data_IF_937832252799
#
_entry.id   IF_937832252799
#
_cell.length_a   1.000
_cell.length_b   1.000
_cell.length_c   1.000
_cell.angle_alpha   90.00
_cell.angle_beta   90.00
_cell.angle_gamma   90.00
#
_symmetry.space_group_name_H-M   'P 1'
#
loop_
_entity.id
_entity.type
_entity.pdbx_description
1 polymer ?
#
# COMPACT_ATOMS: atom_id res chain seq x y z
N UNK A 1 4.61 -0.30 -7.80
CA UNK A 1 4.34 0.79 -9.01
C UNK A 1 4.11 1.88 -8.03
N UNK A 2 4.00 3.01 -8.86
CA UNK A 2 3.85 4.48 -8.93
C UNK A 2 2.95 4.72 -7.79
N UNK A 3 2.46 5.68 -6.77
CA UNK A 3 1.08 5.99 -6.11
C UNK A 3 0.72 6.63 -7.02
N UNK A 4 -0.50 6.18 -7.96
CA UNK A 4 -1.46 6.75 -8.83
C UNK A 4 -2.73 7.70 -8.38
N UNK A 5 -3.25 8.68 -8.68
CA UNK A 5 -4.06 9.56 -8.34
C UNK A 5 -5.44 8.76 -8.03
N UNK A 6 -5.41 7.62 -8.94
CA UNK A 6 -6.93 6.78 -9.15
C UNK A 6 -7.46 6.28 -7.66
N UNK A 7 -8.50 6.65 -7.41
CA UNK A 7 -9.43 5.65 -6.36
C UNK A 7 -10.41 5.15 -6.65
N UNK A 8 -10.24 3.75 -6.75
CA UNK A 8 -10.79 2.77 -7.14
C UNK A 8 -11.54 1.72 -6.21
N UNK A 9 -12.59 1.46 -6.96
CA UNK A 9 -13.50 0.46 -5.60
C UNK A 9 -14.13 -0.59 -5.92
N UNK A 10 -14.82 -1.68 -5.67
CA UNK A 10 -15.72 -3.23 -5.88
C UNK A 10 -15.80 -3.63 -4.65
N UNK A 11 -16.29 -4.87 -4.80
CA UNK A 11 -16.14 -5.62 -3.93
C UNK A 11 -15.37 -7.09 -4.01
N UNK A 12 -15.55 -7.27 -3.19
CA UNK A 12 -14.95 -8.68 -2.98
C UNK A 12 -15.28 -9.40 -1.76
N UNK A 13 -16.14 -10.56 -2.78
CA UNK A 13 -17.39 -11.42 -1.90
C UNK A 13 -18.41 -10.48 -2.14
N UNK A 14 -19.18 -10.36 -0.65
CA UNK A 14 -20.35 -9.44 -0.04
C UNK A 14 -19.65 -7.73 0.36
N UNK A 15 -18.44 -7.78 0.92
CA UNK A 15 -17.89 -6.81 1.28
C UNK A 15 -17.42 -5.26 -0.20
N UNK A 16 -17.92 -4.52 0.03
CA UNK A 16 -17.41 -3.36 -0.56
C UNK A 16 -15.90 -3.15 -0.19
N UNK A 17 -14.97 -2.67 -0.65
CA UNK A 17 -13.77 -2.41 -0.55
C UNK A 17 -12.88 -1.60 -1.93
N UNK A 18 -11.98 -0.73 -0.93
CA UNK A 18 -11.26 0.29 -1.61
C UNK A 18 -9.94 -0.76 -2.16
N UNK A 19 -9.46 -0.48 -3.10
CA UNK A 19 -8.31 -1.15 -4.12
C UNK A 19 -7.09 -0.65 -4.02
N UNK A 20 -6.08 -0.99 -3.00
CA UNK A 20 -4.88 -0.68 -2.88
C UNK A 20 -4.04 -1.05 -4.16
N UNK A 21 -3.60 -2.37 -4.28
CA UNK A 21 -2.79 -2.73 -5.13
C UNK A 21 -3.25 -4.00 -5.59
N UNK A 22 -3.34 -4.26 -7.23
CA UNK A 22 -3.36 -5.53 -7.78
C UNK A 22 -2.62 -5.88 -8.25
N UNK A 23 -2.34 -7.48 -8.29
CA UNK A 23 -1.14 -8.47 -9.10
C UNK A 23 0.10 -8.03 -8.54
N UNK A 24 -0.19 -7.97 -7.14
CA UNK A 24 1.17 -8.01 -5.84
C UNK A 24 1.39 -9.02 -5.57
N UNK A 25 2.88 -9.23 -5.71
CA UNK A 25 3.42 -10.28 -4.91
C UNK A 25 3.57 -10.54 -4.06
N UNK A 26 3.72 -12.09 -3.00
CA UNK A 26 3.15 -12.43 -1.86
C UNK A 26 4.05 -11.37 -1.03
N UNK A 27 5.81 -11.04 -1.33
CA UNK A 27 6.34 -10.05 -0.33
C UNK A 27 5.70 -8.80 -0.23
N UNK A 28 5.09 -8.23 -0.91
CA UNK A 28 4.35 -6.74 -1.69
C UNK A 28 3.20 -7.23 -0.70
N UNK A 29 2.15 -8.62 -0.92
CA UNK A 29 1.21 -8.17 0.08
C UNK A 29 1.21 -8.27 1.44
N UNK A 30 2.21 -9.20 2.13
CA UNK A 30 2.64 -9.23 3.44
C UNK A 30 3.43 -7.97 3.74
N UNK A 31 4.20 -6.87 3.43
CA UNK A 31 4.35 -5.87 3.60
C UNK A 31 3.03 -4.99 3.51
N UNK A 32 2.34 -4.75 2.14
CA UNK A 32 0.62 -3.65 2.74
C UNK A 32 0.52 -4.09 3.81
N UNK A 33 -0.07 -5.26 3.77
CA UNK A 33 -1.19 -5.88 4.84
C UNK A 33 -0.49 -5.49 6.07
N UNK A 34 0.92 -5.74 6.56
CA UNK A 34 1.46 -5.69 8.10
C UNK A 34 1.38 -3.73 8.33
N UNK A 35 1.61 -3.17 7.01
CA UNK A 35 1.70 -1.74 7.41
C UNK A 35 0.26 -1.48 7.47
N UNK A 36 -0.76 -1.15 6.40
CA UNK A 36 -1.70 -1.05 6.94
C UNK A 36 -2.92 -1.33 8.02
N UNK A 37 -3.02 -2.62 8.55
CA UNK A 37 -2.84 -2.76 9.85
C UNK A 37 -2.84 -2.81 10.54
N UNK A 38 -1.26 -1.92 10.91
CA UNK A 38 -0.38 -1.39 11.86
C UNK A 38 -0.83 0.33 11.84
N UNK A 39 -1.57 0.96 10.71
CA UNK A 39 -2.54 2.53 10.98
C UNK A 39 -3.87 1.88 10.85
N UNK A 40 -4.40 1.02 11.65
CA UNK A 40 -6.15 0.43 12.13
C UNK A 40 -6.45 0.42 11.09
N UNK A 41 -6.25 -0.03 9.71
CA UNK A 41 -7.13 -0.51 8.53
C UNK A 41 -7.71 -1.60 8.51
N UNK A 42 -9.04 -2.27 8.04
CA UNK A 42 -8.88 -3.87 7.83
C UNK A 42 -8.28 -4.01 6.77
N UNK A 43 -7.70 -4.62 6.39
CA UNK A 43 -6.94 -4.98 5.01
C UNK A 43 -7.86 -6.84 4.74
N UNK A 44 -8.02 -6.66 3.34
CA UNK A 44 -8.90 -8.00 2.55
C UNK A 44 -8.08 -8.00 1.72
N UNK A 45 -7.38 -9.30 1.20
CA UNK A 45 -6.68 -10.05 0.43
C UNK A 45 -7.47 -10.77 -0.25
N UNK A 46 -7.14 -10.92 -1.78
CA UNK A 46 -7.99 -11.63 -2.87
C UNK A 46 -6.79 -12.25 -3.81
N UNK A 47 -6.79 -13.70 -4.00
CA UNK A 47 -6.06 -14.13 -4.60
C UNK A 47 -6.22 -14.05 -5.97
N UNK A 48 -5.43 -13.84 -6.86
CA UNK A 48 -5.83 -13.24 -8.41
C UNK A 48 -5.42 -14.86 -9.23
N UNK A 49 -6.68 -15.36 -9.73
CA UNK A 49 -6.73 -16.35 -10.85
C UNK A 49 -5.33 -16.57 -11.70
N UNK A 50 -4.56 -17.74 -10.83
CA UNK A 50 -3.69 -18.38 -12.00
C UNK A 50 -4.65 -18.43 -13.23
N UNK A 51 -3.37 -18.21 -14.72
CA UNK A 51 -3.57 -18.50 -15.90
C UNK A 51 -3.62 -19.64 -16.14
N UNK A 52 -1.94 -20.07 -16.02
CA UNK A 52 -1.12 -21.34 -15.95
C UNK A 52 -0.94 -21.95 -14.72
N UNK A 53 -0.82 -23.36 -14.01
CA UNK A 53 -0.38 -23.66 -13.12
C UNK A 53 0.88 -23.54 -12.94
N UNK A 54 1.78 -22.72 -13.87
CA UNK A 54 3.10 -22.50 -13.84
C UNK A 54 3.74 -20.83 -13.40
N UNK A 55 2.61 -20.43 -13.49
CA UNK A 55 2.41 -18.85 -13.29
C UNK A 55 2.76 -18.31 -12.05
N UNK A 56 3.36 -17.53 -11.48
CA UNK A 56 3.25 -16.87 -9.99
C UNK A 56 1.69 -16.56 -9.34
N UNK A 57 1.51 -17.04 -8.15
CA UNK A 57 0.67 -16.10 -7.54
C UNK A 57 0.55 -14.86 -7.23
N UNK A 58 -0.35 -14.11 -7.91
CA UNK A 58 -0.86 -13.14 -7.59
C UNK A 58 -1.50 -12.44 -6.86
N UNK A 59 -1.60 -11.41 -6.01
CA UNK A 59 -2.85 -10.87 -5.09
C UNK A 59 -3.37 -9.75 -5.34
N UNK A 60 -4.41 -9.32 -5.13
CA UNK A 60 -5.06 -8.08 -4.87
C UNK A 60 -5.06 -7.92 -3.44
N UNK A 61 -4.55 -6.40 -2.97
CA UNK A 61 -4.84 -5.63 -1.94
C UNK A 61 -5.92 -4.63 -1.51
N UNK A 62 -6.69 -4.74 -0.46
CA UNK A 62 -7.79 -3.95 -0.64
C UNK A 62 -8.19 -3.80 0.91
N UNK A 63 -8.95 -2.63 1.49
CA UNK A 63 -8.99 -1.63 2.40
C UNK A 63 -10.03 -1.80 2.20
N UNK A 64 -11.43 -2.08 3.73
CA UNK A 64 -12.62 -1.83 3.66
C UNK A 64 -13.34 -0.41 3.76
N UNK A 65 -11.97 0.63 4.22
CA UNK A 65 -12.43 1.89 4.15
C UNK A 65 -12.14 2.86 2.85
N UNK A 66 -13.57 3.06 2.43
CA UNK A 66 -14.24 3.80 1.49
C UNK A 66 -13.39 5.29 0.75
N UNK A 67 -12.46 5.73 2.13
CA UNK A 67 -12.18 7.34 1.93
C UNK A 67 -10.67 7.04 1.43
N UNK A 68 -10.00 5.74 1.92
CA UNK A 68 -8.69 5.36 1.93
C UNK A 68 -7.97 5.56 0.73
N UNK A 69 -7.15 6.55 0.25
CA UNK A 69 -6.55 6.56 -0.77
C UNK A 69 -5.19 6.73 -0.71
N UNK A 70 -4.42 5.59 -1.17
CA UNK A 70 -2.71 5.62 -0.38
C UNK A 70 -2.13 6.59 -1.09
N UNK A 71 -1.92 7.29 -2.36
CA UNK A 71 -1.49 8.82 -2.55
C UNK A 71 -1.80 9.55 -1.54
N UNK A 72 -2.83 9.89 -1.47
CA UNK A 72 -3.50 10.96 -0.27
C UNK A 72 -2.49 10.79 1.18
N UNK A 73 -2.90 9.53 1.28
CA UNK A 73 -2.22 8.78 3.14
C UNK A 73 -0.76 9.37 3.06
N UNK A 74 -0.12 8.74 2.18
CA UNK A 74 1.59 8.67 1.95
C UNK A 74 1.76 10.57 2.12
N UNK A 75 1.12 11.16 0.77
CA UNK A 75 1.82 12.80 0.80
C UNK A 75 1.13 13.13 2.19
N UNK A 76 0.17 13.41 2.26
CA UNK A 76 -0.21 13.78 3.55
C UNK A 76 -0.17 13.54 4.73
N UNK A 77 0.42 12.63 4.79
CA UNK A 77 1.75 11.88 5.93
C UNK A 77 0.62 11.18 7.43
N UNK A 78 -0.10 10.90 6.66
CA UNK A 78 -1.23 10.15 7.56
C UNK A 78 -0.72 8.58 7.68
N UNK A 79 -0.03 8.03 7.29
CA UNK A 79 0.56 7.04 7.54
C UNK A 79 1.82 6.67 8.49
N UNK A 80 1.77 5.94 9.32
CA UNK A 80 3.33 5.47 10.31
C UNK A 80 3.83 4.29 9.49
N UNK A 81 4.84 4.57 9.71
CA UNK A 81 5.84 3.34 9.71
C UNK A 81 5.73 2.56 11.42
N UNK A 82 6.28 1.60 11.25
CA UNK A 82 6.25 0.50 12.44
C UNK A 82 7.11 0.80 13.50
N UNK A 83 7.98 1.93 13.20
CA UNK A 83 8.86 2.57 14.02
C UNK A 83 8.00 3.87 14.98
N UNK A 84 7.17 4.69 13.71
CA UNK A 84 6.40 5.22 13.69
C UNK A 84 6.87 7.10 13.19
N UNK A 85 8.03 6.75 12.79
CA UNK A 85 8.21 7.43 11.51
C UNK A 85 6.76 7.50 10.10
N UNK A 86 7.22 9.20 9.52
CA UNK A 86 5.84 8.92 8.58
C UNK A 86 6.08 7.87 7.09
N UNK A 87 5.49 7.38 6.50
CA UNK A 87 5.84 6.59 5.59
C UNK A 87 5.81 7.78 4.11
N UNK A 88 6.94 7.61 3.85
CA UNK A 88 7.39 8.22 2.57
C UNK A 88 6.82 7.69 1.64
N UNK A 89 7.24 8.33 0.45
CA UNK A 89 6.70 7.10 -1.27
C UNK A 89 7.76 5.57 -0.96
N UNK A 90 8.98 6.72 -1.02
CA UNK A 90 10.17 5.35 -1.28
C UNK A 90 9.92 4.05 -0.15
N UNK A 91 9.54 4.71 0.97
CA UNK A 91 9.05 3.27 1.95
C UNK A 91 8.09 2.49 1.49
N UNK A 92 6.75 3.70 0.93
CA UNK A 92 5.75 2.82 0.21
C UNK A 92 6.12 1.81 -0.35
N UNK A 93 7.27 2.27 -1.07
CA UNK A 93 7.96 1.10 -2.39
C UNK A 93 8.59 0.40 -2.16
N UNK A 94 8.91 -0.13 -0.65
CA UNK A 94 9.55 -0.48 -0.31
C UNK A 94 11.31 -0.54 -0.97
N UNK A 95 11.50 0.97 -1.73
CA UNK A 95 13.17 1.06 -1.97
C UNK A 95 13.72 1.70 -0.99
N UNK A 96 13.55 1.82 0.52
CA UNK A 96 14.09 2.57 1.11
C UNK A 96 13.65 2.40 2.63
N UNK A 97 14.29 2.27 3.46
CA UNK A 97 13.44 2.61 5.21
C UNK A 97 13.85 3.76 5.43
N UNK A 98 15.17 4.63 4.57
CA UNK A 98 15.60 5.75 5.16
C UNK A 98 14.07 6.80 4.89
N UNK A 99 13.77 7.31 6.00
CA UNK A 99 12.22 7.84 6.14
C UNK A 99 13.06 9.85 5.98
N UNK A 100 13.97 9.45 6.40
CA UNK A 100 14.44 11.28 6.57
C UNK A 100 14.99 11.43 4.99
N UNK A 101 15.30 13.25 4.75
CA UNK A 101 14.43 14.50 4.87
C UNK A 101 12.89 14.29 4.59
N UNK A 102 12.03 14.85 5.10
CA UNK A 102 10.78 15.73 4.96
C UNK A 102 10.39 16.22 3.77
N UNK A 103 9.35 15.68 2.61
CA UNK A 103 8.41 15.62 1.25
C UNK A 103 8.86 16.86 0.52
N UNK A 104 9.72 18.21 1.85
CA UNK A 104 9.48 19.55 1.38
C UNK A 104 11.58 19.70 1.30
N UNK A 105 12.19 18.62 1.46
CA UNK A 105 13.31 18.81 1.41
C UNK A 105 14.54 18.10 0.53
N UNK A 106 15.14 18.63 -0.63
CA UNK A 106 15.75 18.15 -1.77
C UNK A 106 17.23 17.20 -1.28
N UNK A 107 17.43 17.35 0.00
CA UNK A 107 18.13 16.39 0.37
C UNK A 107 19.90 17.35 0.05
N UNK A 108 19.69 18.71 0.59
CA UNK A 108 21.30 19.68 0.22
C UNK A 108 21.62 18.65 1.74
N UNK A 109 22.45 18.16 1.77
CA UNK A 109 23.44 17.59 2.71
C UNK A 109 24.54 18.50 3.03
N UNK A 110 24.27 19.41 4.48
CA UNK A 110 25.71 19.75 4.65
C UNK A 110 26.61 19.24 5.09
#
# INVERSE_FOLDING_TARGET
MSLSGKHTFGSIGETRVTFVEKGVDENRRDFLKKLLEHNGFEVIIDEDKRKTEEDPQLYTVAVTDMVFNPTIWVFHRKLKTFDGHKVTQDYWNQKSEDTNPRYWNNGEKT
#
